data_IF_989853426350
#
_entry.id   IF_989853426350
#
_cell.length_a   1.000
_cell.length_b   1.000
_cell.length_c   1.000
_cell.angle_alpha   90.00
_cell.angle_beta   90.00
_cell.angle_gamma   90.00
#
_symmetry.space_group_name_H-M   'P 1'
#
loop_
_entity.id
_entity.type
_entity.pdbx_description
1 polymer ?
#
# COMPACT_ATOMS: atom_id res chain seq x y z
N UNK A 1 5.48 -4.66 3.29
CA UNK A 1 5.49 -5.95 4.32
C UNK A 1 4.46 -7.27 3.75
N UNK A 2 3.40 -6.81 3.68
CA UNK A 2 1.89 -7.51 3.54
C UNK A 2 2.15 -8.58 1.49
N UNK A 3 2.90 -7.39 1.01
CA UNK A 3 3.18 -7.50 -0.20
C UNK A 3 3.94 -8.53 -0.22
N UNK A 4 5.27 -8.32 0.27
CA UNK A 4 6.22 -9.76 0.46
C UNK A 4 5.60 -10.70 1.07
N UNK A 5 5.00 -10.86 2.25
CA UNK A 5 4.41 -11.89 2.63
C UNK A 5 3.57 -12.78 1.82
N UNK A 6 2.61 -11.88 0.86
CA UNK A 6 2.07 -12.64 0.20
C UNK A 6 2.31 -13.44 -1.41
N UNK A 7 3.77 -12.39 -1.56
CA UNK A 7 4.62 -13.22 -2.85
C UNK A 7 5.18 -14.53 -2.06
N UNK A 8 5.55 -14.67 -0.72
CA UNK A 8 6.96 -15.71 -0.16
C UNK A 8 5.06 -16.91 -0.19
N UNK A 9 4.11 -16.63 -0.24
CA UNK A 9 2.70 -17.86 -0.34
C UNK A 9 2.86 -18.33 -1.59
N UNK A 10 3.53 -17.85 -2.67
CA UNK A 10 3.20 -17.81 -3.98
C UNK A 10 1.92 -17.14 -4.98
N UNK A 11 1.52 -16.02 -4.61
CA UNK A 11 0.83 -14.92 -5.00
C UNK A 11 1.58 -13.93 -5.56
N UNK A 12 1.23 -13.74 -6.88
CA UNK A 12 2.24 -12.86 -7.70
C UNK A 12 1.64 -11.53 -7.83
N UNK A 13 2.63 -10.72 -7.21
CA UNK A 13 2.27 -9.28 -6.33
C UNK A 13 2.51 -8.58 -7.03
N UNK A 14 2.50 -6.99 -7.40
CA UNK A 14 2.50 -5.85 -8.13
C UNK A 14 2.72 -4.92 -7.04
N UNK A 15 3.38 -4.02 -6.01
CA UNK A 15 3.90 -2.95 -5.44
C UNK A 15 4.07 -1.61 -5.94
N UNK A 16 2.89 -0.69 -6.98
CA UNK A 16 2.97 0.37 -7.27
C UNK A 16 3.29 1.38 -5.97
N UNK A 17 4.84 2.10 -6.04
CA UNK A 17 4.87 3.21 -5.06
C UNK A 17 4.66 4.61 -5.58
N UNK A 18 3.65 5.06 -4.73
CA UNK A 18 3.49 6.67 -5.24
C UNK A 18 3.19 7.42 -4.57
N UNK A 19 4.34 7.07 -3.45
CA UNK A 19 5.16 8.37 -2.13
C UNK A 19 6.48 9.29 -3.14
N UNK A 20 6.52 10.28 -3.50
CA UNK A 20 7.45 10.75 -4.23
C UNK A 20 8.57 10.93 -2.71
N UNK A 21 8.69 10.07 -1.78
CA UNK A 21 9.61 10.02 -0.71
C UNK A 21 10.22 8.53 -0.94
N UNK A 22 9.96 7.43 -1.97
CA UNK A 22 10.29 6.42 -2.57
C UNK A 22 10.63 5.59 -1.47
N UNK A 23 9.80 5.39 -0.26
CA UNK A 23 10.17 4.39 0.58
C UNK A 23 10.24 2.94 0.68
N UNK A 24 9.22 2.83 0.23
CA UNK A 24 9.15 0.88 -0.58
C UNK A 24 9.86 1.16 -1.14
N UNK A 25 9.79 1.99 -2.52
CA UNK A 25 10.80 1.65 -3.61
C UNK A 25 12.54 1.04 -2.92
N UNK A 26 12.92 2.06 -1.93
CA UNK A 26 14.25 1.66 -1.84
C UNK A 26 14.51 0.59 -0.46
N UNK A 27 13.12 0.29 -0.29
CA UNK A 27 13.08 -0.96 1.03
C UNK A 27 13.58 -2.26 -0.16
N UNK A 28 12.59 -2.29 -1.39
CA UNK A 28 12.71 -3.44 -2.46
C UNK A 28 13.71 -3.38 -3.31
N UNK A 29 14.10 -2.26 -3.41
CA UNK A 29 15.21 -2.17 -4.17
C UNK A 29 16.60 -2.68 -3.78
N UNK A 30 16.81 -2.48 -2.45
CA UNK A 30 17.48 -3.22 -1.27
C UNK A 30 17.39 -4.53 -1.17
N UNK A 31 16.04 -5.07 -1.18
CA UNK A 31 15.91 -6.22 -1.01
C UNK A 31 16.14 -6.70 -2.32
N UNK A 32 16.45 -6.59 -4.06
CA UNK A 32 16.51 -6.92 -4.37
C UNK A 32 17.61 -7.12 -4.73
N UNK A 33 18.81 -6.31 -4.44
CA UNK A 33 20.57 -6.38 -4.36
C UNK A 33 21.17 -7.62 -3.28
N UNK A 34 20.22 -7.71 -2.30
CA UNK A 34 20.63 -8.65 -1.43
C UNK A 34 20.53 -9.74 -2.04
N UNK A 35 19.45 -10.20 -2.77
CA UNK A 35 19.13 -11.52 -3.67
C UNK A 35 19.70 -11.85 -4.80
N UNK A 36 20.35 -10.88 -5.78
CA UNK A 36 21.06 -10.88 -6.81
C UNK A 36 22.48 -10.26 -6.78
N UNK A 37 23.21 -9.39 -6.00
CA UNK A 37 24.43 -8.39 -6.84
C UNK A 37 23.88 -7.37 -7.27
N UNK A 38 23.28 -7.64 -7.92
CA UNK A 38 23.16 -6.37 -9.34
C UNK A 38 22.64 -4.96 -8.96
N UNK A 39 23.40 -4.47 -9.39
CA UNK A 39 23.10 -2.65 -9.45
C UNK A 39 21.89 -2.39 -10.28
N UNK A 40 20.80 -1.89 -10.14
CA UNK A 40 19.74 -1.95 -10.75
C UNK A 40 19.58 -0.10 -10.91
N UNK A 41 19.96 -0.04 -12.21
CA UNK A 41 19.62 0.96 -12.89
C UNK A 41 17.69 1.64 -13.88
N UNK A 42 17.78 2.55 -13.37
CA UNK A 42 16.26 2.75 -14.03
C UNK A 42 16.65 3.46 -15.46
N UNK A 43 16.03 3.62 -16.61
CA UNK A 43 16.20 4.46 -17.74
C UNK A 43 15.14 5.63 -17.72
N UNK A 44 13.97 4.85 -16.72
CA UNK A 44 13.01 6.10 -16.75
C UNK A 44 11.74 5.99 -15.28
N UNK A 45 11.62 6.94 -15.33
CA UNK A 45 10.72 6.95 -13.70
C UNK A 45 9.25 6.55 -13.57
N UNK A 46 8.68 6.47 -12.73
CA UNK A 46 7.26 6.50 -12.62
C UNK A 46 6.60 7.79 -13.20
N UNK A 47 6.84 8.51 -13.21
CA UNK A 47 6.21 10.15 -13.82
C UNK A 47 6.29 9.78 -15.35
N UNK A 48 7.57 9.46 -16.13
CA UNK A 48 7.71 9.29 -17.45
C UNK A 48 7.02 8.16 -17.95
N UNK A 49 6.95 6.82 -17.16
CA UNK A 49 6.32 5.66 -17.75
C UNK A 49 4.60 6.75 -18.07
N UNK A 50 3.96 7.00 -16.93
CA UNK A 50 2.72 7.71 -16.85
C UNK A 50 2.80 8.65 -18.01
N UNK A 51 3.63 9.42 -18.56
CA UNK A 51 3.57 10.60 -19.94
C UNK A 51 3.45 9.64 -20.64
N UNK A 52 3.86 8.98 -20.79
CA UNK A 52 4.06 7.80 -22.06
C UNK A 52 2.80 6.71 -22.22
N UNK A 53 2.00 6.81 -21.36
CA UNK A 53 0.93 5.85 -20.95
C UNK A 53 1.47 4.41 -20.90
N UNK A 54 2.46 4.09 -20.48
CA UNK A 54 2.73 2.46 -20.35
C UNK A 54 3.98 2.22 -19.17
N UNK A 55 3.02 1.88 -18.20
CA UNK A 55 3.45 1.64 -17.05
C UNK A 55 4.11 0.08 -16.91
N UNK A 56 3.71 -0.63 -17.69
CA UNK A 56 4.53 -2.47 -17.98
C UNK A 56 6.09 -2.26 -18.51
N UNK A 57 6.60 -0.81 -18.90
CA UNK A 57 7.70 -0.52 -19.28
C UNK A 57 9.12 -0.40 -18.03
N UNK A 58 8.26 -0.21 -16.76
CA UNK A 58 9.05 -0.04 -15.93
C UNK A 58 8.89 -0.82 -14.87
N UNK A 59 8.35 -1.76 -14.83
CA UNK A 59 8.00 -2.91 -13.81
C UNK A 59 9.52 -3.53 -13.51
N UNK A 60 9.53 -3.84 -12.57
CA UNK A 60 10.51 -4.00 -11.91
C UNK A 60 10.51 -5.89 -11.24
N UNK A 61 11.08 -6.73 -11.37
CA UNK A 61 10.93 -7.55 -10.58
C UNK A 61 11.86 -7.96 -9.42
N UNK A 62 11.52 -8.19 -7.83
CA UNK A 62 12.22 -7.13 -7.10
C UNK A 62 12.70 -9.26 -6.66
N UNK A 63 12.19 -9.88 -6.48
CA UNK A 63 12.13 -11.20 -6.56
C UNK A 63 10.95 -12.63 -6.88
N UNK A 64 11.28 -13.45 -7.11
CA UNK A 64 9.89 -14.46 -7.26
C UNK A 64 9.13 -13.92 -6.83
N UNK A 65 7.58 -13.70 -7.53
CA UNK A 65 6.06 -13.16 -7.15
C UNK A 65 6.06 -12.02 -6.60
N UNK A 66 6.98 -11.04 -7.04
CA UNK A 66 7.51 -10.09 -6.51
C UNK A 66 8.03 -8.85 -7.25
N UNK A 67 6.58 -7.77 -7.34
CA UNK A 67 7.21 -6.61 -8.46
C UNK A 67 7.01 -5.67 -8.04
N UNK A 68 7.32 -4.66 -8.56
CA UNK A 68 7.71 -3.38 -8.39
C UNK A 68 7.26 -2.15 -9.13
N UNK A 69 6.84 -1.38 -9.18
CA UNK A 69 6.06 0.00 -10.17
C UNK A 69 7.03 1.07 -9.03
N UNK A 70 8.67 1.60 -9.41
CA UNK A 70 9.30 2.00 -8.46
C UNK A 70 9.01 3.86 -8.27
N UNK A 71 8.80 4.31 -7.13
CA UNK A 71 8.40 5.84 -7.34
C UNK A 71 10.02 6.59 -7.03
N UNK A 72 10.14 8.03 -7.96
CA UNK A 72 10.95 8.88 -7.99
C UNK A 72 10.58 10.19 -7.39
N UNK A 73 11.21 10.96 -7.05
CA UNK A 73 10.94 12.43 -6.09
C UNK A 73 10.16 13.55 -7.36
N UNK A 74 10.07 13.17 -8.63
CA UNK A 74 9.50 13.87 -9.87
C UNK A 74 8.33 13.26 -9.59
N UNK A 75 7.61 12.55 -8.88
CA UNK A 75 6.32 11.81 -9.29
C UNK A 75 5.45 12.93 -8.08
N UNK A 76 6.21 14.37 -7.60
CA UNK A 76 5.84 15.24 -6.92
C UNK A 76 5.10 15.88 -7.90
N UNK A 77 5.26 16.16 -9.03
CA UNK A 77 4.89 16.71 -10.56
C UNK A 77 3.82 16.36 -10.91
N UNK A 78 3.22 14.99 -10.89
CA UNK A 78 1.98 14.45 -10.99
C UNK A 78 0.59 15.18 -10.73
N UNK A 79 0.39 15.97 -10.01
CA UNK A 79 -0.69 16.98 -9.57
C UNK A 79 -0.80 17.90 -10.96
N UNK A 80 0.85 18.66 -10.77
CA UNK A 80 0.27 19.20 -12.09
C UNK A 80 0.45 19.18 -13.58
N UNK A 81 1.05 17.74 -13.92
CA UNK A 81 0.38 17.23 -14.86
C UNK A 81 -0.97 16.70 -15.19
N UNK A 82 -1.28 16.55 -14.09
CA UNK A 82 -2.89 16.29 -14.42
C UNK A 82 -3.72 17.20 -14.58
N UNK A 83 -2.98 18.28 -13.92
CA UNK A 83 -3.99 19.67 -13.92
C UNK A 83 -3.81 20.10 -15.68
N UNK A 84 -2.55 19.95 -16.05
CA UNK A 84 -2.35 20.20 -17.37
C UNK A 84 -2.90 19.25 -18.91
N UNK A 85 -3.03 18.42 -18.67
CA UNK A 85 -3.20 17.11 -19.25
C UNK A 85 -4.80 17.04 -19.20
N UNK A 86 -5.73 17.86 -18.81
CA UNK A 86 -7.23 17.65 -17.76
C UNK A 86 -7.74 19.09 -17.35
N UNK A 87 -7.79 20.36 -17.76
CA UNK A 87 -7.79 21.15 -17.64
C UNK A 87 -8.86 21.53 -16.75
N UNK A 88 -9.82 21.31 -17.13
CA UNK A 88 -11.40 21.38 -16.66
C UNK A 88 -12.33 20.14 -16.57
N UNK A 89 -11.34 19.29 -16.15
CA UNK A 89 -12.07 17.57 -15.86
C UNK A 89 -11.04 17.45 -14.76
N UNK A 90 -11.97 17.87 -13.27
CA UNK A 90 -11.99 16.98 -11.86
C UNK A 90 -11.60 15.45 -12.53
N UNK A 91 -12.83 14.91 -12.95
CA UNK A 91 -12.97 13.42 -12.62
C UNK A 91 -12.21 12.39 -13.48
N UNK A 92 -11.53 13.15 -14.69
CA UNK A 92 -11.06 12.42 -15.72
C UNK A 92 -9.39 12.47 -15.27
N UNK A 93 -9.25 13.34 -13.96
CA UNK A 93 -7.83 13.73 -13.20
C UNK A 93 -7.84 12.25 -12.78
N UNK A 94 -9.01 12.19 -11.59
CA UNK A 94 -8.59 11.35 -10.51
C UNK A 94 -9.28 9.40 -11.28
N UNK A 95 -9.73 9.47 -12.54
CA UNK A 95 -9.71 8.40 -13.43
C UNK A 95 -8.24 7.71 -14.42
N UNK A 96 -7.64 8.79 -14.15
CA UNK A 96 -6.55 8.31 -15.63
C UNK A 96 -5.72 7.50 -14.81
N UNK A 97 -5.08 7.58 -13.86
CA UNK A 97 -4.46 6.56 -13.13
C UNK A 97 -4.54 4.79 -12.90
N UNK A 98 -6.31 4.96 -12.65
CA UNK A 98 -7.03 3.47 -13.09
C UNK A 98 -6.74 2.47 -15.06
N UNK A 99 -6.98 3.53 -15.65
CA UNK A 99 -6.68 3.75 -17.30
C UNK A 99 -5.28 2.97 -17.27
N UNK A 100 -4.05 3.55 -16.54
CA UNK A 100 -3.10 3.30 -17.00
C UNK A 100 -2.79 1.98 -16.16
N UNK A 101 -3.33 1.09 -15.43
CA UNK A 101 -2.90 0.02 -14.02
C UNK A 101 -3.59 -0.83 -14.99
N UNK A 102 -5.07 -0.74 -15.59
CA UNK A 102 -5.71 -1.54 -15.80
C UNK A 102 -5.50 -2.87 -16.54
N UNK A 103 -4.50 -2.50 -17.88
CA UNK A 103 -3.55 -3.41 -18.57
C UNK A 103 -2.87 -4.62 -18.04
N UNK A 104 -2.51 -3.88 -16.57
CA UNK A 104 -1.36 -4.53 -16.13
C UNK A 104 -2.12 -5.89 -14.63
N UNK A 105 -3.39 -5.73 -14.57
CA UNK A 105 -4.18 -6.31 -13.39
C UNK A 105 -4.10 -7.90 -13.94
N UNK A 106 -4.52 -8.21 -15.27
CA UNK A 106 -4.30 -9.72 -15.84
C UNK A 106 -3.43 -10.49 -15.51
N UNK A 107 -2.18 -9.65 -14.83
CA UNK A 107 -0.40 -10.59 -14.60
C UNK A 107 -0.57 -10.80 -13.34
N UNK A 108 -1.27 -10.30 -12.46
CA UNK A 108 -0.82 -10.32 -10.98
C UNK A 108 -2.35 -10.48 -10.16
N UNK A 109 -1.87 -11.54 -9.07
CA UNK A 109 -3.22 -11.57 -8.26
C UNK A 109 -3.39 -10.34 -7.42
N UNK A 110 -2.85 -9.19 -6.98
CA UNK A 110 -3.17 -8.55 -6.00
C UNK A 110 -1.82 -7.44 -6.73
N UNK A 111 -2.49 -6.39 -6.66
CA UNK A 111 -1.83 -5.11 -7.21
C UNK A 111 -2.01 -4.33 -5.80
N UNK A 112 -0.48 -3.33 -4.87
CA UNK A 112 -0.82 -2.80 -4.25
C UNK A 112 -0.43 -1.52 -4.42
N UNK A 113 -1.16 -0.39 -3.73
CA UNK A 113 -0.84 0.72 -4.21
C UNK A 113 -0.54 1.69 -2.89
N UNK A 114 0.99 2.02 -2.73
CA UNK A 114 1.41 2.58 -1.66
C UNK A 114 1.40 4.09 -1.92
N UNK A 115 0.57 4.80 -0.97
CA UNK A 115 0.33 6.36 -0.91
C UNK A 115 1.26 7.14 -0.14
N UNK A 116 1.37 8.71 -0.41
CA UNK A 116 1.42 9.41 0.57
C UNK A 116 0.50 9.38 1.36
N UNK A 117 0.82 10.00 3.27
CA UNK A 117 -0.49 9.98 3.93
C UNK A 117 -0.70 11.57 4.17
N UNK A 118 -1.34 11.62 2.86
CA UNK A 118 -1.62 13.10 2.95
C UNK A 118 -3.03 12.83 1.51
N UNK A 119 -4.33 13.43 2.31
CA UNK A 119 -5.11 13.96 1.29
C UNK A 119 -5.09 14.56 -0.20
N UNK A 120 -5.11 13.90 -1.26
CA UNK A 120 -4.65 14.57 -2.27
C UNK A 120 -4.99 13.87 -3.94
N UNK A 121 -4.91 14.72 -4.80
CA UNK A 121 -5.23 13.78 -6.45
C UNK A 121 -4.49 12.39 -6.40
N UNK A 122 -3.12 12.20 -5.87
CA UNK A 122 -2.28 10.86 -6.03
C UNK A 122 -3.36 10.26 -5.20
N UNK A 123 -3.59 10.46 -3.87
CA UNK A 123 -4.56 9.41 -3.14
C UNK A 123 -5.85 9.10 -3.84
N UNK A 124 -6.64 10.00 -4.18
CA UNK A 124 -7.79 9.83 -4.87
C UNK A 124 -7.66 8.92 -5.94
N UNK A 125 -6.58 9.40 -7.23
CA UNK A 125 -6.59 8.16 -8.31
C UNK A 125 -6.24 7.16 -7.91
N UNK A 126 -5.63 7.04 -6.97
CA UNK A 126 -4.76 5.59 -6.07
C UNK A 126 -6.34 4.93 -5.41
N UNK A 127 -6.99 5.50 -4.76
CA UNK A 127 -8.21 5.04 -4.22
C UNK A 127 -9.03 4.64 -5.39
N UNK A 128 -9.06 5.48 -6.07
CA UNK A 128 -10.28 5.30 -7.39
C UNK A 128 -9.97 3.69 -8.45
N UNK A 129 -8.54 3.73 -8.36
CA UNK A 129 -8.32 2.78 -8.79
C UNK A 129 -7.96 0.90 -8.30
N UNK A 130 -8.24 1.47 -7.03
CA UNK A 130 -8.23 0.09 -5.91
C UNK A 130 -9.95 -0.06 -5.85
N UNK A 131 -10.04 -1.61 -5.93
CA UNK A 131 -11.15 -2.67 -5.39
C UNK A 131 -11.29 -2.38 -4.14
N UNK A 132 -10.28 -2.56 -2.99
CA UNK A 132 -10.15 -2.54 -1.86
C UNK A 132 -9.11 -1.90 -0.97
N UNK A 133 -9.66 -1.36 0.28
CA UNK A 133 -8.86 -0.26 1.18
C UNK A 133 -8.48 -1.10 2.29
N UNK A 134 -7.13 -0.85 2.99
CA UNK A 134 -6.46 -1.51 3.59
C UNK A 134 -6.83 0.08 5.05
N UNK A 135 -7.28 0.39 5.92
CA UNK A 135 -7.16 1.59 6.95
C UNK A 135 -5.77 1.33 7.81
N UNK A 136 -4.58 1.84 7.49
CA UNK A 136 -3.28 1.84 8.63
C UNK A 136 -3.61 2.44 9.86
N UNK A 137 -4.10 2.22 10.83
CA UNK A 137 -3.83 2.70 12.32
C UNK A 137 -2.97 2.49 13.00
N UNK A 138 -2.46 3.55 13.22
CA UNK A 138 -0.98 3.67 14.09
C UNK A 138 -2.04 3.93 15.16
N UNK A 139 -1.33 2.79 16.29
CA UNK A 139 -2.04 3.06 18.13
C UNK A 139 -1.96 4.67 18.76
N UNK A 140 -2.27 5.43 18.39
CA UNK A 140 -2.23 7.10 19.16
C UNK A 140 -3.63 7.86 18.53
N UNK A 141 -4.13 8.10 19.85
CA UNK A 141 -5.22 8.92 19.67
C UNK A 141 -5.35 9.32 18.48
N UNK A 142 -4.53 10.75 17.78
CA UNK A 142 -4.41 11.46 16.83
C UNK A 142 -4.59 10.44 15.44
N UNK A 143 -3.89 9.36 15.31
CA UNK A 143 -4.40 8.58 14.07
C UNK A 143 -6.03 8.20 14.06
N UNK A 144 -6.15 7.95 15.06
CA UNK A 144 -8.10 7.20 15.40
C UNK A 144 -8.75 8.26 14.71
N UNK A 145 -8.85 9.82 14.78
CA UNK A 145 -8.90 10.65 14.83
C UNK A 145 -9.14 10.98 13.10
N UNK A 146 -7.75 10.53 12.53
CA UNK A 146 -7.51 10.91 11.17
C UNK A 146 -8.35 9.50 10.35
N UNK A 147 -8.22 8.45 10.86
CA UNK A 147 -8.98 6.99 10.91
C UNK A 147 -10.72 7.06 10.13
N UNK A 148 -11.01 8.15 11.19
CA UNK A 148 -12.63 8.48 11.00
C UNK A 148 -12.45 9.52 9.78
N UNK A 149 -12.03 10.53 10.24
CA UNK A 149 -11.84 11.28 9.11
C UNK A 149 -11.78 10.91 7.56
N UNK A 150 -11.00 9.56 7.42
CA UNK A 150 -10.23 8.85 6.33
C UNK A 150 -11.60 8.04 5.52
N UNK A 151 -12.25 7.46 6.65
CA UNK A 151 -13.69 7.13 5.99
C UNK A 151 -14.91 7.58 6.18
N UNK A 152 -15.04 9.07 6.56
CA UNK A 152 -15.93 10.28 5.70
C UNK A 152 -15.35 10.62 4.31
N UNK A 153 -14.18 10.22 4.32
CA UNK A 153 -13.21 11.12 2.95
C UNK A 153 -13.84 9.74 1.84
N UNK A 154 -13.78 8.73 1.90
CA UNK A 154 -13.80 7.44 1.35
C UNK A 154 -15.24 7.49 0.54
N UNK A 155 -16.07 7.74 1.94
CA UNK A 155 -18.11 8.08 1.35
C UNK A 155 -17.66 8.90 -0.06
N UNK A 156 -16.98 10.32 0.03
CA UNK A 156 -17.04 11.50 -0.30
C UNK A 156 -16.46 11.32 -2.03
N UNK A 157 -15.31 10.49 -1.68
CA UNK A 157 -14.90 9.91 -3.30
C UNK A 157 -15.86 8.90 -4.22
N UNK A 158 -16.38 7.70 -3.59
CA UNK A 158 -17.51 6.99 -4.34
C UNK A 158 -18.64 8.25 -4.60
N UNK A 159 -19.47 9.01 -3.75
CA UNK A 159 -20.41 9.50 -4.46
C UNK A 159 -20.16 11.04 -5.65
N UNK A 160 -18.41 11.35 -5.32
CA UNK A 160 -18.39 12.33 -6.41
C UNK A 160 -17.75 11.84 -7.86
N UNK A 161 -16.98 10.57 -7.38
CA UNK A 161 -16.28 10.36 -8.60
C UNK A 161 -16.93 8.80 -8.99
N UNK A 162 -18.08 8.34 -8.36
CA UNK A 162 -18.78 6.86 -8.63
C UNK A 162 -17.27 5.64 -8.29
N UNK A 163 -15.96 5.92 -7.35
CA UNK A 163 -15.25 4.73 -7.12
C UNK A 163 -15.69 3.75 -6.68
N UNK A 164 -15.68 2.26 -7.04
CA UNK A 164 -16.25 1.00 -6.98
C UNK A 164 -14.93 0.49 -5.62
N UNK A 165 -14.80 0.77 -4.41
CA UNK A 165 -13.68 0.31 -3.32
C UNK A 165 -14.67 0.16 -2.42
N UNK A 166 -14.31 -0.86 -1.55
CA UNK A 166 -14.31 -1.33 -0.42
C UNK A 166 -13.28 -1.34 0.41
N UNK A 167 -13.75 -1.32 2.32
CA UNK A 167 -12.81 -1.15 3.11
C UNK A 167 -12.82 -2.48 3.89
N UNK A 168 -11.58 -3.08 3.32
CA UNK A 168 -11.42 -4.84 4.14
C UNK A 168 -11.02 -4.56 5.62
N UNK A 169 -10.78 -3.62 6.10
CA UNK A 169 -10.17 -3.55 7.56
C UNK A 169 -9.45 -2.53 7.95
N UNK A 170 -9.60 -2.32 9.33
CA UNK A 170 -8.32 -1.33 9.70
C UNK A 170 -7.07 -2.16 10.40
N UNK A 171 -6.12 -2.29 10.06
CA UNK A 171 -4.89 -2.57 10.89
C UNK A 171 -4.31 -2.14 11.33
N UNK A 172 -4.09 -2.51 12.74
CA UNK A 172 -3.14 -1.38 14.04
C UNK A 172 -1.76 -2.06 13.84
N UNK A 173 -1.01 -0.66 13.68
CA UNK A 173 0.46 -0.92 13.50
C UNK A 173 1.31 -0.37 15.00
N UNK A 174 2.50 -0.40 15.41
CA UNK A 174 3.07 -0.04 15.99
C UNK A 174 2.82 0.02 17.54
N UNK A 175 2.18 -1.35 17.63
CA UNK A 175 1.58 -1.42 19.11
C UNK A 175 2.81 -1.61 19.86
N UNK A 176 2.83 -1.51 21.26
CA UNK A 176 4.24 -1.29 22.00
C UNK A 176 3.63 -2.30 22.93
N UNK A 177 4.19 -3.47 23.30
CA UNK A 177 3.74 -4.44 24.41
C UNK A 177 3.62 -3.62 25.84
N UNK A 178 2.28 -4.06 26.47
CA UNK A 178 2.03 -3.39 27.56
C UNK A 178 1.31 -2.19 27.79
N UNK A 179 1.85 -1.11 26.73
CA UNK A 179 1.57 0.41 26.77
C UNK A 179 0.08 0.55 26.88
N UNK A 180 -0.38 1.54 28.12
CA UNK A 180 -1.67 1.48 28.08
C UNK A 180 -2.43 2.38 27.26
N UNK A 181 -1.51 3.24 26.41
CA UNK A 181 -2.53 4.09 25.82
C UNK A 181 -2.64 3.43 24.29
N UNK A 182 -1.93 2.31 23.92
CA UNK A 182 -1.71 1.75 22.78
C UNK A 182 -3.04 0.51 22.87
N UNK A 183 -3.44 0.24 24.21
CA UNK A 183 -4.29 -0.66 24.44
C UNK A 183 -5.48 0.14 24.40
N UNK A 184 -6.04 1.52 25.27
CA UNK A 184 -6.95 2.28 25.30
C UNK A 184 -7.18 2.77 23.58
N UNK A 185 -6.63 3.05 22.86
CA UNK A 185 -6.45 3.38 21.45
C UNK A 185 -7.32 2.17 20.65
N UNK A 186 -6.42 0.86 20.78
CA UNK A 186 -7.09 0.06 20.41
C UNK A 186 -8.67 -0.30 21.12
N UNK A 187 -8.92 -0.23 22.10
CA UNK A 187 -10.26 -0.15 22.51
C UNK A 187 -11.23 0.38 21.97
N UNK A 188 -10.82 2.40 22.14
CA UNK A 188 -11.83 3.35 21.38
C UNK A 188 -11.44 2.84 19.59
N UNK A 189 -10.80 2.58 19.09
CA UNK A 189 -10.72 1.59 17.13
C UNK A 189 -12.07 0.50 17.32
N UNK A 190 -11.95 -0.09 18.30
CA UNK A 190 -13.26 -1.66 18.45
C UNK A 190 -14.55 -0.71 18.64
N UNK A 191 -14.53 0.63 19.42
CA UNK A 191 -16.02 0.61 19.65
C UNK A 191 -16.37 1.81 18.42
N UNK A 192 -15.41 2.24 17.68
CA UNK A 192 -15.47 3.32 16.80
C UNK A 192 -16.38 2.35 15.72
N UNK A 193 -15.23 1.22 14.95
CA UNK A 193 -15.31 0.89 13.79
C UNK A 193 -16.24 -0.24 13.91
N UNK A 194 -16.08 -0.99 15.03
CA UNK A 194 -16.70 -2.60 14.91
C UNK A 194 -15.04 -3.35 15.21
N UNK A 195 -15.38 -4.57 16.16
CA UNK A 195 -14.28 -5.65 16.19
C UNK A 195 -14.14 -6.15 14.84
N UNK A 196 -15.29 -6.53 14.08
CA UNK A 196 -15.15 -7.08 12.72
C UNK A 196 -14.09 -6.26 11.79
N UNK A 197 -14.30 -4.88 12.00
CA UNK A 197 -13.44 -4.50 10.66
C UNK A 197 -12.02 -4.26 11.37
N UNK A 198 -11.86 -4.82 12.66
CA UNK A 198 -10.01 -4.58 12.73
C UNK A 198 -9.50 -5.60 12.43
N UNK A 199 -8.62 -5.51 11.61
CA UNK A 199 -7.20 -6.76 12.08
C UNK A 199 -7.30 -7.42 13.02
N UNK A 200 -7.27 -8.61 13.64
CA UNK A 200 -6.91 -9.41 14.73
C UNK A 200 -6.05 -9.42 14.69
N UNK A 201 -5.05 -9.78 13.40
CA UNK A 201 -3.47 -9.78 13.51
C UNK A 201 -3.25 -8.29 13.93
N UNK A 202 -2.14 -7.76 14.44
CA UNK A 202 -1.93 -6.58 14.69
C UNK A 202 -0.20 -6.65 14.55
N UNK A 203 0.22 -5.49 13.68
CA UNK A 203 1.78 -5.15 13.79
C UNK A 203 1.87 -4.87 14.79
N UNK A 204 3.03 -5.93 15.76
CA UNK A 204 3.81 -4.76 16.75
C UNK A 204 5.08 -3.91 16.26
N UNK A 205 5.12 -3.07 17.15
CA UNK A 205 6.69 -2.27 16.96
C UNK A 205 7.99 -3.31 17.26
N UNK A 206 8.44 -3.72 16.02
CA UNK A 206 9.61 -4.63 16.22
C UNK A 206 11.23 -3.70 15.60
N UNK A 207 11.63 -3.71 16.06
CA UNK A 207 13.38 -2.89 15.91
C UNK A 207 13.82 -4.04 14.40
N UNK A 208 13.28 -4.91 13.81
CA UNK A 208 13.55 -5.56 12.86
C UNK A 208 13.46 -4.48 11.77
N UNK A 209 11.97 -4.41 11.89
CA UNK A 209 11.38 -3.38 10.61
C UNK A 209 12.38 -2.22 10.24
N UNK A 210 12.88 -1.44 10.91
CA UNK A 210 13.91 -0.35 11.12
C UNK A 210 14.95 -0.75 10.54
N UNK A 211 15.36 -1.87 10.71
CA UNK A 211 16.35 -2.55 9.97
C UNK A 211 16.37 -2.67 8.76
N UNK A 212 15.45 -3.67 8.40
CA UNK A 212 15.06 -3.66 6.88
C UNK A 212 15.24 -2.02 5.93
N UNK A 213 14.54 -1.61 6.80
CA UNK A 213 14.74 -0.22 5.54
C UNK A 213 15.98 0.52 5.43
N UNK A 214 17.15 -0.16 5.86
CA UNK A 214 18.42 0.05 6.25
C UNK A 214 19.07 -0.71 5.06
N UNK A 215 18.74 -2.14 5.43
CA UNK A 215 19.57 -3.50 4.66
C UNK A 215 18.39 -3.56 3.28
N UNK A 216 17.22 -3.69 3.51
CA UNK A 216 16.63 -4.45 2.66
C UNK A 216 16.20 -5.70 3.54
N UNK A 217 14.68 -6.81 2.90
CA UNK A 217 14.35 -7.59 3.57
C UNK A 217 15.02 -8.68 3.77
N UNK A 218 15.50 -9.26 4.56
CA UNK A 218 16.35 -10.60 5.19
C UNK A 218 15.77 -11.52 5.77
N UNK A 219 15.97 -12.58 5.36
CA UNK A 219 15.50 -14.06 6.49
C UNK A 219 17.14 -14.65 6.81
N UNK A 220 18.12 -13.99 7.70
CA UNK A 220 19.35 -14.28 8.33
C UNK A 220 18.94 -15.20 9.40
N UNK A 221 18.35 -14.44 10.96
CA UNK A 221 18.18 -14.80 11.92
C UNK A 221 16.75 -14.92 12.38
N UNK A 222 16.54 -15.54 13.61
CA UNK A 222 15.54 -15.75 14.07
C UNK A 222 14.30 -14.05 14.58
N UNK A 223 15.01 -13.23 14.36
CA UNK A 223 14.03 -11.60 14.62
C UNK A 223 13.81 -11.38 13.18
N UNK A 224 14.27 -11.97 12.07
CA UNK A 224 13.46 -11.97 11.27
C UNK A 224 12.43 -12.53 10.68
N UNK A 225 12.62 -14.17 11.17
CA UNK A 225 11.97 -14.82 10.98
C UNK A 225 10.75 -14.79 12.08
N UNK A 226 10.77 -14.10 13.04
CA UNK A 226 9.79 -13.10 13.88
C UNK A 226 8.81 -12.28 13.14
N UNK A 227 9.47 -11.35 11.80
CA UNK A 227 9.14 -10.64 11.32
C UNK A 227 7.93 -11.58 10.27
N UNK A 228 8.64 -11.96 9.33
CA UNK A 228 7.87 -12.78 8.79
C UNK A 228 7.14 -13.85 8.98
N UNK A 229 6.69 -14.47 10.00
CA UNK A 229 5.49 -15.13 10.44
C UNK A 229 4.39 -14.01 11.03
N UNK A 230 5.12 -12.74 11.88
CA UNK A 230 4.29 -11.82 11.87
C UNK A 230 3.02 -11.57 10.83
N UNK A 231 4.02 -11.06 9.46
CA UNK A 231 3.22 -10.41 8.19
C UNK A 231 2.59 -11.37 7.21
N UNK A 232 3.08 -13.04 7.96
CA UNK A 232 2.72 -14.41 7.35
C UNK A 232 1.24 -14.38 7.38
N UNK A 233 1.19 -14.33 9.05
CA UNK A 233 -0.25 -14.05 9.68
C UNK A 233 -0.98 -13.37 9.00
N UNK A 234 -0.57 -11.92 9.13
CA UNK A 234 -1.71 -10.81 8.45
C UNK A 234 -2.24 -10.94 7.16
N UNK A 235 -1.09 -11.40 6.32
CA UNK A 235 -1.29 -12.02 4.95
C UNK A 235 -2.50 -13.10 5.15
N UNK A 236 -2.33 -13.60 5.45
CA UNK A 236 -3.44 -14.79 5.85
C UNK A 236 -5.13 -13.91 6.02
N UNK A 237 -4.88 -13.42 6.77
CA UNK A 237 -6.58 -12.27 7.50
C UNK A 237 -6.44 -11.43 6.12
N UNK A 238 -5.92 -10.64 5.45
CA UNK A 238 -5.91 -10.03 4.61
C UNK A 238 -6.39 -10.94 3.41
N UNK A 239 -5.87 -12.19 3.19
CA UNK A 239 -6.51 -12.85 2.00
C UNK A 239 -8.17 -13.21 2.01
N UNK A 240 -8.35 -13.97 3.33
CA UNK A 240 -9.66 -14.03 3.85
C UNK A 240 -10.62 -13.57 4.21
N UNK A 241 -10.44 -11.85 4.28
CA UNK A 241 -10.98 -10.65 3.89
C UNK A 241 -11.18 -10.58 2.55
N UNK A 242 -10.39 -10.45 2.09
CA UNK A 242 -10.39 -9.90 0.22
C UNK A 242 -11.47 -11.03 -0.15
N UNK A 243 -11.59 -12.70 0.51
CA UNK A 243 -12.54 -13.72 -0.60
C UNK A 243 -13.89 -13.69 -0.04
N UNK A 244 -13.94 -12.93 1.10
CA UNK A 244 -15.32 -12.61 2.02
C UNK A 244 -15.72 -11.60 1.28
N UNK A 245 -15.62 -10.99 0.98
CA UNK A 245 -15.79 -9.71 0.24
C UNK A 245 -16.31 -9.94 -1.21
N UNK A 246 -15.26 -10.74 -1.45
CA UNK A 246 -15.42 -11.06 -3.05
C UNK A 246 -16.81 -12.05 -3.37
N UNK A 247 -17.18 -13.22 -2.23
CA UNK A 247 -18.43 -14.23 -2.32
C UNK A 247 -19.73 -13.36 -1.82
N UNK A 248 -19.33 -11.59 -1.68
CA UNK A 248 -20.81 -11.35 -1.33
C UNK A 248 -21.25 -10.47 -2.56
N UNK A 249 -20.36 -10.32 -3.56
CA UNK A 249 -20.70 -10.09 -5.02
C UNK A 249 -21.26 -10.73 -5.53
#
# INVERSE_FOLDING_TARGET
MIAHALSMKGYKVLLCDQDPQANATSLYLKTKVLETDEIITFNKTLMAAIQEEDLGQIVTEIKENLYLLPSFSDFALYPRFLEKKFPNDPVARVQYFSSLIEPLKKDYDFIFIDVPPTISIITDAALYASDFVVVVLQTQERSLQGAEVFTGYLQSLIDDYGANLDIIGILPVLLKNGAAVDLATLESAREIFGEENLFANIVNNMERLKRFDITGITNEDMHDRKVHKSYGTIADEFIARVQAELAEV
#
